data_IF_196083354741
#
_entry.id   IF_196083354741
#
_cell.length_a   1.000
_cell.length_b   1.000
_cell.length_c   1.000
_cell.angle_alpha   90.00
_cell.angle_beta   90.00
_cell.angle_gamma   90.00
#
_symmetry.space_group_name_H-M   'P 1'
#
loop_
_entity.id
_entity.type
_entity.pdbx_description
1 polymer ?
#
# COMPACT_ATOMS: atom_id res chain seq x y z
N UNK A 1 -21.39 24.20 -16.79
CA UNK A 1 -20.91 22.87 -17.05
C UNK A 1 -21.81 22.23 -16.32
N UNK A 2 -22.84 21.23 -16.79
CA UNK A 2 -23.85 20.70 -16.02
C UNK A 2 -23.02 19.34 -15.54
N UNK A 3 -23.39 19.22 -14.00
CA UNK A 3 -22.78 18.54 -13.00
C UNK A 3 -23.73 16.85 -13.59
N UNK A 4 -22.88 15.76 -14.43
CA UNK A 4 -23.35 14.69 -14.71
C UNK A 4 -23.66 14.31 -13.51
N UNK A 5 -25.22 13.11 -12.91
CA UNK A 5 -25.17 12.75 -11.67
C UNK A 5 -24.36 11.21 -12.01
N UNK A 6 -23.30 10.81 -11.16
CA UNK A 6 -22.58 9.47 -10.88
C UNK A 6 -23.35 8.88 -9.70
N UNK A 7 -25.02 9.16 -9.57
CA UNK A 7 -25.14 8.18 -8.59
C UNK A 7 -26.21 6.94 -9.48
N UNK A 8 -25.59 5.36 -9.63
CA UNK A 8 -26.31 4.19 -10.04
C UNK A 8 -26.90 4.41 -8.36
N UNK A 9 -28.48 3.93 -8.85
CA UNK A 9 -29.28 3.34 -7.95
C UNK A 9 -28.76 1.98 -7.12
N UNK A 10 -28.43 2.03 -5.66
CA UNK A 10 -28.78 0.82 -5.22
C UNK A 10 -29.22 0.40 -4.26
N UNK A 11 -29.97 -0.72 -5.46
CA UNK A 11 -30.82 -1.52 -5.09
C UNK A 11 -30.20 -2.71 -4.31
N UNK A 12 -31.40 -1.95 -3.08
CA UNK A 12 -30.73 -2.37 -1.36
C UNK A 12 -32.09 -3.70 -1.96
N UNK A 13 -31.60 -4.68 -1.93
CA UNK A 13 -32.38 -6.05 -2.20
C UNK A 13 -31.76 -6.86 -0.59
N UNK A 14 -32.84 -7.18 -0.48
CA UNK A 14 -32.39 -8.34 0.76
C UNK A 14 -30.94 -8.67 0.90
N UNK A 15 -29.90 -8.76 1.26
CA UNK A 15 -28.93 -9.11 1.18
C UNK A 15 -29.12 -10.87 1.47
N UNK A 16 -29.46 -11.19 0.35
CA UNK A 16 -29.12 -13.25 0.08
C UNK A 16 -27.66 -13.40 0.83
N UNK A 17 -27.79 -14.29 1.62
CA UNK A 17 -25.98 -15.10 1.85
C UNK A 17 -25.83 -15.96 0.92
N UNK A 18 -25.29 -15.12 -0.37
CA UNK A 18 -25.02 -16.08 -1.20
C UNK A 18 -23.43 -16.49 -0.55
N UNK A 19 -23.77 -18.03 -0.73
CA UNK A 19 -22.69 -18.77 -0.47
C UNK A 19 -21.12 -18.84 -1.02
N UNK A 20 -20.31 -18.13 -0.49
CA UNK A 20 -18.91 -17.94 -1.36
C UNK A 20 -18.54 -18.83 -1.41
N UNK A 21 -18.03 -18.76 -3.09
CA UNK A 21 -17.11 -20.39 -3.43
C UNK A 21 -15.49 -20.22 -2.56
N UNK A 22 -15.63 -21.17 -2.51
CA UNK A 22 -13.75 -20.86 -1.62
C UNK A 22 -12.84 -20.19 -1.46
N UNK A 23 -12.90 -20.53 -3.41
CA UNK A 23 -11.60 -19.44 -3.74
C UNK A 23 -12.02 -17.81 -4.67
N UNK A 24 -13.07 -17.57 -4.20
CA UNK A 24 -13.96 -16.25 -4.70
C UNK A 24 -13.45 -15.21 -3.81
N UNK A 25 -13.05 -14.05 -4.30
CA UNK A 25 -12.56 -12.74 -3.35
C UNK A 25 -12.81 -12.40 -2.22
N UNK A 26 -12.47 -12.16 -1.40
CA UNK A 26 -13.06 -11.43 -0.21
C UNK A 26 -14.10 -10.34 -0.54
N UNK A 27 -15.46 -10.36 0.52
CA UNK A 27 -16.37 -9.63 0.06
C UNK A 27 -15.83 -8.30 0.78
N UNK A 28 -16.34 -7.21 0.55
CA UNK A 28 -16.19 -6.03 1.13
C UNK A 28 -16.50 -6.04 2.79
N UNK A 29 -18.12 -6.98 3.40
CA UNK A 29 -17.93 -7.19 4.58
C UNK A 29 -16.90 -8.14 5.54
N UNK A 30 -16.15 -8.98 4.36
CA UNK A 30 -15.12 -10.09 5.17
C UNK A 30 -13.96 -9.15 5.36
N UNK A 31 -13.33 -8.27 4.61
CA UNK A 31 -12.61 -7.69 4.54
C UNK A 31 -12.70 -6.47 6.10
N UNK A 32 -14.10 -5.78 6.38
CA UNK A 32 -14.00 -5.22 7.44
C UNK A 32 -14.48 -5.89 8.51
N UNK A 33 -14.21 -7.05 8.24
CA UNK A 33 -15.05 -8.56 9.32
C UNK A 33 -13.57 -8.65 9.72
N UNK A 34 -12.34 -9.17 8.86
CA UNK A 34 -11.52 -9.62 9.37
C UNK A 34 -10.09 -8.47 9.90
N UNK A 35 -10.96 -7.40 9.65
CA UNK A 35 -9.72 -6.25 10.11
C UNK A 35 -10.40 -6.01 11.56
N UNK A 36 -12.04 -6.03 11.76
CA UNK A 36 -12.54 -5.84 13.14
C UNK A 36 -12.18 -6.97 14.10
N UNK A 37 -11.55 -8.35 13.87
CA UNK A 37 -11.41 -9.27 14.75
C UNK A 37 -10.19 -9.29 15.13
N UNK A 38 -9.28 -9.02 14.32
CA UNK A 38 -7.87 -8.11 14.21
C UNK A 38 -7.99 -7.50 14.93
N UNK A 39 -8.12 -6.16 15.18
CA UNK A 39 -8.24 -4.98 16.06
C UNK A 39 -8.81 -5.16 17.26
N UNK A 40 -9.94 -6.26 17.89
CA UNK A 40 -9.71 -6.56 18.67
C UNK A 40 -8.91 -7.67 19.26
N UNK A 41 -8.05 -7.79 18.98
CA UNK A 41 -7.14 -9.19 19.35
C UNK A 41 -6.09 -8.35 19.96
N UNK A 42 -6.29 -6.75 19.60
CA UNK A 42 -4.73 -5.51 20.37
C UNK A 42 -5.39 -4.87 21.36
N UNK A 43 -4.06 -4.13 21.66
CA UNK A 43 -4.78 -3.15 22.78
C UNK A 43 -5.69 -1.93 21.95
N UNK A 44 -6.72 -1.50 22.31
CA UNK A 44 -7.99 -0.64 22.08
C UNK A 44 -6.96 0.26 21.28
N UNK A 45 -5.84 0.83 21.54
CA UNK A 45 -5.43 2.18 21.12
C UNK A 45 -4.60 1.73 19.82
N UNK A 46 -4.15 0.35 19.33
CA UNK A 46 -3.25 0.23 18.45
C UNK A 46 -3.59 0.75 17.42
N UNK A 47 -2.63 1.49 16.59
CA UNK A 47 -2.66 2.20 15.16
C UNK A 47 -2.23 1.32 14.07
N UNK A 48 -2.88 1.00 13.20
CA UNK A 48 -2.87 -0.08 12.33
C UNK A 48 -2.80 0.58 10.87
N UNK A 49 -1.52 0.34 9.95
CA UNK A 49 -1.56 0.76 9.07
C UNK A 49 -2.38 -0.85 8.25
N UNK A 50 -3.08 -0.72 7.70
CA UNK A 50 -3.22 -2.29 6.67
C UNK A 50 -2.06 -2.24 5.41
N UNK A 51 -2.07 -2.89 5.09
CA UNK A 51 -0.98 -3.55 3.93
C UNK A 51 -1.98 -4.00 2.39
N UNK A 52 -2.01 -5.36 3.03
CA UNK A 52 -2.90 -6.46 2.26
C UNK A 52 -4.31 -6.82 3.41
N UNK A 53 -5.22 -7.10 2.68
CA UNK A 53 -6.31 -8.12 2.84
C UNK A 53 -7.10 -8.74 2.24
N UNK A 54 -6.54 -10.36 2.13
CA UNK A 54 -7.04 -10.48 0.79
C UNK A 54 -7.26 -11.95 1.41
N UNK A 55 -7.83 -13.46 0.48
CA UNK A 55 -8.56 -14.47 0.96
C UNK A 55 -7.16 -15.20 1.25
N UNK A 56 -6.88 -15.82 2.23
CA UNK A 56 -6.39 -16.93 2.21
C UNK A 56 -6.64 -17.79 1.38
N UNK A 57 -6.34 -18.32 0.30
CA UNK A 57 -6.67 -20.01 -0.65
C UNK A 57 -6.62 -20.84 0.13
N UNK A 58 -8.13 -21.81 0.22
CA UNK A 58 -7.46 -22.87 0.71
C UNK A 58 -6.63 -24.12 0.38
N UNK A 59 -6.70 -24.89 1.43
CA UNK A 59 -5.26 -25.86 1.15
C UNK A 59 -5.54 -26.59 -0.34
N UNK A 60 -4.80 -26.83 -1.10
CA UNK A 60 -4.97 -28.13 -2.28
C UNK A 60 -5.69 -29.30 -1.47
N UNK A 61 -5.22 -29.69 -0.77
CA UNK A 61 -5.87 -30.86 -0.36
C UNK A 61 -7.05 -30.97 0.29
N UNK A 62 -7.66 -29.97 0.58
CA UNK A 62 -9.13 -29.30 0.99
C UNK A 62 -10.01 -29.16 -0.41
N UNK A 63 -9.28 -27.93 -0.64
CA UNK A 63 -10.07 -27.37 -2.02
C UNK A 63 -10.29 -28.65 -3.41
N UNK A 64 -9.82 -29.39 -3.50
CA UNK A 64 -9.62 -30.67 -4.75
C UNK A 64 -11.06 -31.53 -4.28
N UNK A 65 -11.30 -32.24 -3.03
CA UNK A 65 -12.81 -32.35 -3.00
C UNK A 65 -14.12 -31.76 -2.79
N UNK A 66 -13.58 -30.37 -2.62
CA UNK A 66 -14.60 -29.83 -2.48
C UNK A 66 -14.88 -29.45 -4.29
N UNK A 67 -14.09 -29.03 -5.33
CA UNK A 67 -14.29 -28.95 -6.85
C UNK A 67 -14.50 -30.27 -7.46
N UNK A 68 -14.30 -31.41 -6.72
CA UNK A 68 -14.72 -32.98 -7.47
C UNK A 68 -16.60 -33.15 -7.07
N UNK A 69 -16.56 -32.89 -5.84
CA UNK A 69 -17.85 -32.23 -5.22
C UNK A 69 -19.23 -31.71 -5.91
N UNK A 70 -18.29 -30.70 -6.21
CA UNK A 70 -19.03 -29.47 -6.93
C UNK A 70 -19.45 -29.89 -8.37
N UNK A 71 -18.47 -30.46 -9.49
CA UNK A 71 -18.58 -30.93 -10.43
C UNK A 71 -19.46 -32.19 -10.91
N UNK A 72 -19.22 -33.10 -9.83
CA UNK A 72 -20.28 -34.24 -10.23
C UNK A 72 -21.26 -33.78 -9.55
N UNK A 73 -22.20 -32.46 -8.80
CA UNK A 73 -23.34 -32.43 -8.39
C UNK A 73 -23.86 -32.40 -6.81
N UNK A 74 -22.59 -32.89 -6.63
CA UNK A 74 -22.69 -33.31 -4.94
C UNK A 74 -22.50 -32.44 -3.82
N UNK A 75 -23.41 -32.28 -3.06
CA UNK A 75 -22.75 -30.74 -2.23
C UNK A 75 -21.84 -31.27 -1.79
N UNK A 76 -20.95 -29.83 -2.05
CA UNK A 76 -19.23 -30.45 -1.50
C UNK A 76 -19.57 -30.00 0.05
N UNK A 77 -18.13 -30.36 0.77
CA UNK A 77 -17.79 -30.28 2.39
C UNK A 77 -17.45 -28.35 2.54
N UNK A 78 -18.34 -28.01 3.31
CA UNK A 78 -17.76 -26.57 4.22
C UNK A 78 -16.51 -26.44 4.05
N UNK A 79 -15.64 -25.34 3.76
CA UNK A 79 -14.24 -25.07 3.61
C UNK A 79 -14.26 -23.73 4.34
N UNK A 80 -13.47 -23.56 5.32
CA UNK A 80 -13.73 -22.09 6.18
C UNK A 80 -12.99 -21.19 5.33
N UNK A 81 -13.41 -20.31 5.30
CA UNK A 81 -13.17 -18.83 5.06
C UNK A 81 -12.30 -18.09 5.63
N UNK A 82 -10.69 -17.83 4.96
CA UNK A 82 -9.97 -17.31 5.87
C UNK A 82 -9.20 -16.13 5.24
N UNK A 83 -8.44 -14.98 5.93
CA UNK A 83 -8.10 -13.46 5.28
C UNK A 83 -6.94 -13.67 5.64
N UNK A 84 -6.07 -13.45 4.90
CA UNK A 84 -4.46 -12.95 4.62
C UNK A 84 -4.64 -11.48 5.27
N UNK A 85 -3.76 -11.15 6.48
CA UNK A 85 -3.54 -10.05 6.59
C UNK A 85 -2.40 -9.05 7.23
N UNK A 86 -1.85 -8.72 5.96
CA UNK A 86 -0.24 -7.57 6.21
C UNK A 86 -0.73 -6.47 6.69
N UNK A 87 0.44 -6.01 7.95
CA UNK A 87 -0.13 -4.83 8.18
C UNK A 87 1.52 -4.16 9.41
N UNK A 88 1.31 -2.86 9.45
CA UNK A 88 2.11 -2.53 10.37
C UNK A 88 1.64 -1.72 11.40
N UNK A 89 2.01 -1.64 12.73
CA UNK A 89 1.80 -0.92 13.50
C UNK A 89 2.36 0.18 13.36
N UNK A 90 1.24 1.53 13.14
CA UNK A 90 1.88 2.69 12.50
C UNK A 90 2.90 3.56 13.20
N UNK A 91 4.10 4.04 12.68
CA UNK A 91 4.85 4.63 13.29
C UNK A 91 6.23 3.98 13.84
N UNK A 92 6.13 2.76 13.66
CA UNK A 92 6.96 1.95 13.79
C UNK A 92 7.45 0.77 12.49
N UNK A 93 8.89 -0.25 12.83
CA UNK A 93 9.33 -0.60 12.03
C UNK A 93 8.84 -2.14 11.77
N UNK A 94 7.17 -2.71 12.63
CA UNK A 94 6.58 -3.71 12.82
C UNK A 94 5.59 -4.16 12.37
N UNK A 95 6.11 -4.90 11.61
CA UNK A 95 5.38 -5.51 9.67
C UNK A 95 4.67 -6.87 10.95
N UNK A 96 3.74 -7.11 10.91
CA UNK A 96 2.85 -8.30 10.82
C UNK A 96 2.04 -9.01 10.04
N UNK A 97 2.03 -10.71 9.73
CA UNK A 97 0.96 -11.46 9.20
C UNK A 97 0.32 -11.77 9.67
N UNK A 98 -1.22 -11.70 9.53
CA UNK A 98 -2.43 -12.50 10.15
C UNK A 98 -2.94 -13.54 9.24
N UNK A 99 -3.46 -14.38 10.05
CA UNK A 99 -4.73 -15.36 9.08
C UNK A 99 -5.63 -15.24 10.44
N UNK A 100 -6.68 -14.33 9.75
CA UNK A 100 -8.15 -14.63 10.73
C UNK A 100 -9.20 -15.54 9.70
N UNK A 101 -9.34 -16.21 10.78
CA UNK A 101 -10.78 -17.13 10.12
C UNK A 101 -12.22 -16.37 10.90
N UNK A 102 -12.77 -16.58 9.34
CA UNK A 102 -14.07 -15.39 9.02
C UNK A 102 -15.72 -16.41 9.62
N UNK A 103 -15.29 -17.88 8.93
CA UNK A 103 -16.13 -19.19 9.42
C UNK A 103 -16.02 -18.85 11.07
N UNK A 104 -15.25 -18.83 12.29
CA UNK A 104 -14.78 -19.00 13.48
C UNK A 104 -14.86 -17.45 13.81
N UNK A 105 -14.35 -16.75 13.15
CA UNK A 105 -14.67 -15.26 13.84
C UNK A 105 -13.59 -15.47 14.70
N UNK A 106 -12.09 -15.73 14.89
CA UNK A 106 -11.00 -15.46 15.99
C UNK A 106 -9.79 -15.28 14.79
N UNK A 107 -8.65 -14.91 14.90
CA UNK A 107 -7.40 -14.81 14.88
C UNK A 107 -6.98 -16.34 14.78
N UNK A 108 -5.94 -16.83 13.86
CA UNK A 108 -5.42 -18.24 14.41
C UNK A 108 -4.23 -18.01 14.40
N UNK A 109 -3.52 -17.18 14.01
CA UNK A 109 -2.01 -16.70 13.80
C UNK A 109 -1.95 -15.19 13.36
N UNK A 110 -0.38 -14.98 14.45
CA UNK A 110 -0.22 -13.14 14.04
C UNK A 110 0.81 -13.80 14.41
N UNK A 111 2.00 -12.77 13.81
CA UNK A 111 3.51 -12.81 13.81
C UNK A 111 4.24 -11.74 13.28
N UNK A 112 4.92 -11.26 14.31
CA UNK A 112 5.83 -10.30 13.68
C UNK A 112 6.61 -10.63 12.87
N UNK A 113 7.30 -10.36 11.77
CA UNK A 113 7.86 -10.43 10.63
C UNK A 113 9.60 -9.73 11.12
N UNK A 114 10.51 -10.51 10.79
CA UNK A 114 11.88 -9.64 11.07
C UNK A 114 12.13 -8.27 10.44
N UNK A 115 13.56 -7.62 11.14
CA UNK A 115 13.51 -5.87 10.37
C UNK A 115 13.53 -5.75 9.52
N UNK A 116 14.26 -6.38 8.64
CA UNK A 116 14.54 -6.48 7.28
C UNK A 116 13.71 -7.06 5.87
N UNK A 117 12.34 -7.04 6.90
CA UNK A 117 11.17 -7.63 5.60
C UNK A 117 10.79 -6.38 5.64
N UNK A 118 10.23 -6.03 4.47
CA UNK A 118 9.20 -4.88 4.35
C UNK A 118 8.45 -5.60 3.33
N UNK A 119 6.87 -4.24 3.89
CA UNK A 119 5.69 -4.94 2.91
C UNK A 119 5.59 -3.67 1.68
N UNK A 120 4.70 -3.64 0.73
CA UNK A 120 4.63 -2.77 -0.22
C UNK A 120 4.05 -1.35 -0.13
N UNK A 121 4.75 -0.61 -0.74
CA UNK A 121 4.31 0.46 -0.55
C UNK A 121 2.57 0.94 -1.00
N UNK A 122 1.87 1.54 -0.49
CA UNK A 122 0.47 2.33 -0.81
C UNK A 122 0.26 3.18 -1.21
N UNK A 123 -0.94 3.84 -1.69
CA UNK A 123 -1.24 5.18 -2.12
C UNK A 123 -1.11 6.51 -1.23
N UNK A 124 -1.56 6.21 0.22
CA UNK A 124 -1.30 7.10 1.03
C UNK A 124 0.31 7.21 1.64
N UNK A 125 1.12 6.56 1.21
CA UNK A 125 2.33 6.49 1.74
C UNK A 125 3.02 7.23 0.71
N UNK A 126 2.60 6.96 -0.79
CA UNK A 126 3.55 7.42 -1.71
C UNK A 126 3.02 9.20 -1.80
N UNK A 127 1.76 8.85 -1.32
CA UNK A 127 1.39 10.95 -1.07
C UNK A 127 1.68 11.52 -0.02
N UNK A 128 2.45 10.87 0.81
CA UNK A 128 2.85 11.66 2.30
C UNK A 128 4.51 11.05 2.17
N UNK A 129 4.51 10.93 1.68
CA UNK A 129 6.47 10.57 1.16
C UNK A 129 6.75 12.01 0.16
N UNK A 130 6.12 12.28 -0.76
CA UNK A 130 6.18 13.40 -2.10
C UNK A 130 5.99 14.75 -0.87
N UNK A 131 5.18 14.63 -0.54
CA UNK A 131 4.72 15.96 1.06
C UNK A 131 5.69 16.04 1.89
N UNK A 132 6.76 15.10 2.32
CA UNK A 132 7.57 15.25 3.17
C UNK A 132 8.73 15.87 2.00
N UNK A 133 8.99 15.18 1.28
CA UNK A 133 10.05 15.74 0.27
C UNK A 133 9.93 17.23 0.12
N UNK A 134 8.70 18.00 -1.00
CA UNK A 134 8.23 18.81 -1.06
C UNK A 134 8.88 20.01 0.19
N UNK A 135 8.13 19.51 1.56
CA UNK A 135 8.02 20.33 2.74
C UNK A 135 9.60 20.02 3.06
N UNK A 136 10.80 19.57 2.88
CA UNK A 136 12.07 19.13 3.52
C UNK A 136 13.01 20.61 3.02
N UNK A 137 13.50 21.05 4.32
CA UNK A 137 14.15 22.54 3.88
C UNK A 137 15.63 22.36 2.83
N UNK A 138 15.91 20.91 3.53
CA UNK A 138 17.39 20.50 2.56
C UNK A 138 17.26 20.37 1.15
N UNK A 139 15.66 19.91 0.35
CA UNK A 139 15.27 19.65 -0.63
C UNK A 139 15.04 21.28 -1.05
N UNK A 140 14.05 21.45 -0.34
CA UNK A 140 13.91 23.27 -0.74
C UNK A 140 15.03 24.24 -1.19
N UNK A 141 16.65 24.04 -0.42
CA UNK A 141 17.25 24.74 -0.95
C UNK A 141 18.17 23.92 -1.73
N UNK A 142 17.99 22.46 -2.24
CA UNK A 142 18.87 21.90 -3.44
C UNK A 142 17.94 22.18 -3.76
N UNK A 143 16.91 22.14 -4.58
CA UNK A 143 15.85 23.13 -5.65
C UNK A 143 15.86 24.71 -5.90
N UNK A 144 16.59 25.42 -5.01
CA UNK A 144 17.25 26.65 -5.35
C UNK A 144 18.42 26.74 -5.72
N UNK A 145 19.32 25.80 -5.60
CA UNK A 145 20.67 26.32 -6.52
C UNK A 145 20.48 25.77 -7.67
N UNK A 146 19.25 25.31 -7.97
CA UNK A 146 19.21 24.56 -9.57
C UNK A 146 18.85 26.38 -10.24
N UNK A 147 18.15 27.03 -10.01
CA UNK A 147 17.98 28.51 -10.57
C UNK A 147 17.20 28.15 -11.56
N UNK A 148 16.52 27.12 -11.46
CA UNK A 148 14.97 26.99 -12.06
C UNK A 148 14.46 28.26 -13.00
N UNK A 149 14.09 28.08 -14.07
CA UNK A 149 13.39 29.39 -14.50
C UNK A 149 11.87 29.55 -13.77
N UNK A 150 11.38 30.82 -13.95
CA UNK A 150 10.67 31.47 -13.20
C UNK A 150 9.09 30.30 -13.37
N UNK A 151 8.20 30.00 -12.41
CA UNK A 151 7.11 29.51 -12.80
C UNK A 151 7.09 27.86 -12.79
N UNK A 152 8.40 27.38 -12.84
CA UNK A 152 8.70 25.80 -12.81
C UNK A 152 7.54 25.20 -11.89
N UNK A 153 7.51 24.19 -12.08
CA UNK A 153 6.66 23.23 -11.53
C UNK A 153 7.26 21.83 -11.31
N UNK A 154 7.99 21.54 -9.81
CA UNK A 154 8.66 20.42 -9.43
C UNK A 154 7.94 19.25 -8.96
N UNK A 155 8.13 18.18 -9.47
CA UNK A 155 7.25 16.94 -9.01
C UNK A 155 8.10 15.84 -8.49
N UNK A 156 7.69 15.37 -7.38
CA UNK A 156 8.22 14.25 -6.86
C UNK A 156 7.92 13.09 -7.14
N UNK A 157 8.80 11.92 -7.80
CA UNK A 157 8.11 10.67 -7.76
C UNK A 157 8.70 9.97 -6.38
N UNK A 158 7.89 9.42 -5.66
CA UNK A 158 8.18 8.37 -4.74
C UNK A 158 8.79 6.78 -4.88
N UNK A 159 9.57 6.21 -4.73
CA UNK A 159 10.08 5.07 -5.16
C UNK A 159 10.47 4.25 -4.02
N UNK A 160 10.09 2.74 -4.28
CA UNK A 160 10.49 1.95 -2.82
C UNK A 160 12.03 1.97 -2.86
N UNK A 161 12.57 1.82 -1.84
CA UNK A 161 13.95 2.06 -1.83
C UNK A 161 14.68 1.11 -2.88
N UNK A 162 14.29 -0.42 -2.78
CA UNK A 162 14.96 -1.63 -3.18
C UNK A 162 16.09 -1.86 -2.31
N UNK A 163 17.01 -2.45 -2.65
CA UNK A 163 18.38 -3.22 -2.09
C UNK A 163 19.65 -3.53 -2.76
N UNK A 164 20.79 -3.06 -2.20
CA UNK A 164 21.85 -2.93 -3.01
C UNK A 164 23.05 -3.53 -1.49
N UNK A 165 22.29 -4.16 -0.48
CA UNK A 165 22.87 -4.78 0.99
C UNK A 165 23.56 -4.00 1.37
N UNK A 166 23.58 -2.09 1.27
CA UNK A 166 24.16 -1.62 2.14
C UNK A 166 23.29 -0.58 2.89
N UNK A 167 23.15 -0.84 4.13
CA UNK A 167 22.30 -0.04 4.78
C UNK A 167 21.02 -0.26 4.81
N UNK A 168 20.38 -1.26 3.77
CA UNK A 168 19.22 -1.42 3.50
C UNK A 168 18.33 -1.97 4.47
N UNK A 169 18.60 -2.32 5.53
CA UNK A 169 17.98 -2.95 6.25
C UNK A 169 16.78 -2.18 6.61
N UNK A 170 16.76 -0.75 6.85
CA UNK A 170 15.32 -0.05 7.24
C UNK A 170 14.49 0.04 6.09
N UNK A 171 13.05 0.27 6.20
CA UNK A 171 12.08 1.05 5.29
C UNK A 171 12.60 2.30 4.46
N UNK A 172 12.80 2.83 3.35
CA UNK A 172 13.18 3.63 2.94
C UNK A 172 11.93 4.03 1.78
N UNK A 173 11.98 5.41 1.18
CA UNK A 173 11.72 5.70 0.09
C UNK A 173 12.14 6.24 -0.18
N UNK A 174 12.78 6.41 -1.88
CA UNK A 174 14.24 7.03 -2.79
C UNK A 174 12.66 7.73 -3.81
N UNK A 175 13.21 9.06 -3.42
CA UNK A 175 12.45 10.54 -4.37
C UNK A 175 13.12 10.86 -5.14
N UNK A 176 12.82 10.57 -6.76
CA UNK A 176 13.13 10.79 -7.71
C UNK A 176 12.28 12.61 -8.36
N UNK A 177 13.51 13.57 -8.40
CA UNK A 177 12.53 14.32 -8.59
C UNK A 177 12.77 14.99 -10.53
N UNK A 178 11.74 15.89 -10.56
CA UNK A 178 11.23 16.20 -11.71
C UNK A 178 11.39 17.37 -12.32
N UNK A 179 10.65 18.22 -13.32
CA UNK A 179 10.30 19.53 -13.67
C UNK A 179 9.18 19.30 -14.61
N UNK A 180 8.24 19.57 -14.66
CA UNK A 180 7.40 20.24 -16.11
C UNK A 180 7.79 20.85 -16.56
N UNK A 181 7.59 20.99 -18.21
CA UNK A 181 8.05 21.88 -19.16
C UNK A 181 7.48 22.87 -18.43
N UNK A 182 8.85 24.29 -18.92
CA UNK A 182 8.31 25.49 -18.06
C UNK A 182 7.60 26.50 -19.09
N UNK A 183 6.76 26.37 -20.18
CA UNK A 183 6.09 26.51 -21.21
C UNK A 183 4.84 25.78 -21.11
N UNK A 184 4.55 24.92 -20.66
CA UNK A 184 3.43 23.62 -20.42
C UNK A 184 3.28 23.92 -19.01
N UNK A 185 3.68 24.48 -17.85
CA UNK A 185 3.66 23.67 -16.69
C UNK A 185 2.02 23.66 -15.84
N UNK A 186 1.35 24.30 -16.57
CA UNK A 186 -0.09 24.29 -15.86
C UNK A 186 -0.59 22.62 -16.79
N UNK A 187 -0.64 22.48 -17.53
CA UNK A 187 -0.67 21.29 -18.35
C UNK A 187 -0.64 19.90 -17.18
N UNK A 188 -1.96 19.39 -17.28
CA UNK A 188 -2.13 18.54 -16.76
C UNK A 188 -1.24 16.99 -17.25
N UNK A 189 -1.00 16.91 -17.97
CA UNK A 189 -0.60 15.58 -18.85
C UNK A 189 1.09 15.96 -19.06
N UNK A 190 1.36 17.01 -18.82
CA UNK A 190 2.84 17.35 -18.99
C UNK A 190 3.89 16.44 -18.38
N UNK A 191 4.65 15.88 -19.41
CA UNK A 191 5.52 14.39 -19.23
C UNK A 191 7.01 15.06 -18.36
N UNK A 192 6.49 14.99 -17.01
CA UNK A 192 7.82 15.22 -16.55
C UNK A 192 9.16 14.45 -16.11
N UNK A 193 8.57 13.42 -16.87
CA UNK A 193 9.77 12.07 -16.82
C UNK A 193 11.17 12.87 -17.79
N UNK A 194 10.34 13.38 -18.88
CA UNK A 194 11.50 13.91 -20.06
C UNK A 194 12.26 15.22 -19.10
N UNK A 195 12.53 15.70 -17.36
CA UNK A 195 13.06 16.77 -17.29
C UNK A 195 13.37 15.99 -15.61
N UNK A 196 14.47 15.38 -15.57
CA UNK A 196 14.44 15.27 -14.64
C UNK A 196 16.04 16.07 -13.42
N UNK A 197 15.63 15.76 -12.42
CA UNK A 197 16.62 16.87 -11.42
C UNK A 197 17.70 15.88 -10.85
N UNK A 198 18.55 16.71 -10.92
CA UNK A 198 20.04 16.03 -10.60
C UNK A 198 20.12 15.99 -9.09
N UNK A 199 19.49 15.41 -8.62
CA UNK A 199 19.36 15.05 -6.60
C UNK A 199 18.14 14.08 -6.49
N UNK A 200 18.70 13.86 -5.86
CA UNK A 200 17.20 12.34 -4.87
C UNK A 200 17.34 12.25 -3.51
N UNK A 201 16.07 13.21 -2.72
CA UNK A 201 15.69 12.32 -1.10
C UNK A 201 15.75 11.40 -1.14
N UNK A 202 16.22 10.48 0.27
CA UNK A 202 15.73 9.58 0.75
C UNK A 202 15.05 9.62 1.97
N UNK A 203 13.71 9.12 2.53
CA UNK A 203 12.34 9.19 3.08
C UNK A 203 12.69 7.95 4.00
N UNK A 204 12.80 8.06 5.54
CA UNK A 204 12.32 7.07 6.04
C UNK A 204 11.19 6.75 6.26
N UNK A 205 10.71 6.00 5.80
CA UNK A 205 9.07 5.15 5.85
C UNK A 205 8.76 5.15 7.89
N UNK A 206 9.52 4.82 8.63
CA UNK A 206 8.78 5.25 10.23
C UNK A 206 8.44 6.39 10.47
N UNK A 207 9.31 7.43 9.81
CA UNK A 207 9.43 9.11 10.70
C UNK A 207 8.85 9.53 9.64
N UNK A 208 8.62 9.31 8.16
CA UNK A 208 8.37 10.39 7.47
C UNK A 208 9.59 11.48 6.90
N UNK A 209 10.28 11.55 7.23
CA UNK A 209 11.35 12.48 6.96
C UNK A 209 12.54 12.15 6.14
N UNK A 210 12.96 13.35 5.57
CA UNK A 210 14.50 13.06 4.46
C UNK A 210 15.29 12.84 5.06
N UNK A 211 16.39 11.76 5.14
CA UNK A 211 17.22 11.76 6.24
C UNK A 211 18.77 11.67 4.82
N UNK A 212 18.79 11.69 4.32
CA UNK A 212 19.51 12.19 3.15
C UNK A 212 18.90 12.93 1.78
N UNK A 213 19.89 13.54 0.99
CA UNK A 213 20.05 13.81 -0.04
C UNK A 213 20.96 13.35 -0.83
N UNK A 214 20.34 11.93 -1.96
CA UNK A 214 21.50 11.79 -3.07
C UNK A 214 21.34 12.36 -4.02
N UNK A 215 23.56 13.12 -4.84
CA UNK A 215 23.10 13.70 -5.52
C UNK A 215 23.93 13.33 -6.57
N UNK A 216 23.99 13.20 -8.25
CA UNK A 216 24.74 12.77 -9.10
C UNK A 216 26.18 13.51 -9.05
N UNK A 217 26.86 14.05 -8.40
CA UNK A 217 27.76 14.74 -8.41
C UNK A 217 29.09 14.02 -8.38
N UNK A 218 28.97 12.65 -8.07
CA UNK A 218 30.03 11.65 -8.02
C UNK A 218 30.02 10.62 -9.14
N UNK A 219 30.76 11.05 -10.37
CA UNK A 219 31.51 9.97 -11.40
C UNK A 219 31.41 11.03 -12.27
N UNK A 220 32.56 12.26 -12.65
CA UNK A 220 32.96 12.98 -13.57
C UNK A 220 34.28 11.62 -14.10
#
# INVERSE_FOLDING_TARGET
>A
MDKIPTTLPFVGGAKEEVVQHPIGPLTASEITRSTSILRASWPANTDFHFKAVTLLEPLKAELLPYLQAERSGSSPAKIDRKAFVLYYIRNTDKLHEAVVNLSEGKVESNVRLGANVHSNADGDEIIATEKAALEDEGVKAAIAKLQLPEGSVVIVDPWIYGSDGVHDDARMFQCFLYMKDPQNANEPDANHYAMPLPFSPVISAETMKVIRIDTSLLRR
#
